data_IF_815919896724
#
_entry.id   IF_815919896724
#
_cell.length_a   1.000
_cell.length_b   1.000
_cell.length_c   1.000
_cell.angle_alpha   90.00
_cell.angle_beta   90.00
_cell.angle_gamma   90.00
#
_symmetry.space_group_name_H-M   'P 1'
#
loop_
_entity.id
_entity.type
_entity.pdbx_description
1 polymer ?
#
# COMPACT_ATOMS: atom_id res chain seq x y z
N UNK A 1 -4.09 -54.15 -33.22
CA UNK A 1 -3.02 -53.54 -33.67
C UNK A 1 -2.10 -52.78 -32.76
N UNK A 2 -1.08 -53.13 -32.37
CA UNK A 2 0.77 -52.97 -32.79
C UNK A 2 0.88 -51.65 -33.39
N UNK A 3 1.60 -50.65 -32.85
CA UNK A 3 2.57 -50.34 -33.10
C UNK A 3 3.44 -49.32 -34.06
N UNK A 4 3.74 -48.89 -34.37
CA UNK A 4 5.34 -48.49 -34.99
C UNK A 4 5.78 -46.32 -34.92
N UNK A 5 7.38 -46.41 -34.07
CA UNK A 5 7.70 -45.41 -34.13
C UNK A 5 8.96 -45.46 -35.50
N UNK A 6 9.47 -44.29 -35.99
CA UNK A 6 10.33 -43.95 -35.90
C UNK A 6 10.67 -42.43 -35.75
N UNK A 7 11.84 -42.47 -35.09
CA UNK A 7 13.33 -42.09 -34.86
C UNK A 7 14.21 -41.65 -36.14
N UNK A 8 15.08 -40.49 -34.92
CA UNK A 8 15.94 -39.53 -36.08
C UNK A 8 17.32 -39.87 -36.96
N UNK A 9 16.80 -38.47 -37.56
CA UNK A 9 18.58 -38.35 -37.93
C UNK A 9 19.03 -37.04 -37.97
N UNK A 10 20.45 -36.51 -37.67
CA UNK A 10 21.27 -35.96 -37.99
C UNK A 10 21.20 -34.74 -39.30
N UNK A 11 21.73 -33.45 -38.82
CA UNK A 11 22.35 -32.73 -40.50
C UNK A 11 22.88 -31.24 -39.98
N UNK A 12 23.94 -31.23 -39.35
CA UNK A 12 24.26 -29.29 -39.32
C UNK A 12 24.77 -29.05 -40.62
N UNK A 13 24.69 -27.76 -40.56
CA UNK A 13 25.82 -27.06 -41.71
C UNK A 13 25.38 -25.37 -41.08
N UNK A 14 26.84 -24.98 -40.98
CA UNK A 14 27.37 -23.79 -40.56
C UNK A 14 26.95 -22.57 -41.61
N UNK A 15 26.91 -21.09 -40.96
CA UNK A 15 27.79 -19.85 -41.02
C UNK A 15 27.07 -19.07 -40.75
N UNK A 16 27.87 -18.30 -39.55
CA UNK A 16 28.02 -16.61 -39.21
C UNK A 16 28.54 -16.47 -40.33
N UNK A 17 28.43 -14.80 -40.29
CA UNK A 17 29.76 -13.60 -40.09
C UNK A 17 29.43 -12.76 -39.06
N UNK A 18 30.60 -12.80 -37.82
CA UNK A 18 31.90 -11.62 -37.91
C UNK A 18 30.96 -10.49 -37.39
N UNK A 19 31.61 -10.10 -36.08
CA UNK A 19 32.54 -10.19 -34.98
C UNK A 19 33.77 -8.68 -35.76
N UNK A 20 33.60 -7.58 -35.02
CA UNK A 20 34.53 -6.50 -35.43
C UNK A 20 35.39 -7.09 -33.82
N UNK A 21 36.61 -6.74 -33.98
CA UNK A 21 37.78 -6.60 -32.48
C UNK A 21 38.27 -5.61 -32.64
N UNK A 22 38.63 -5.43 -31.62
CA UNK A 22 39.50 -4.81 -31.00
C UNK A 22 40.81 -4.56 -30.98
N UNK A 23 41.63 -4.07 -30.35
CA UNK A 23 43.58 -3.91 -30.44
C UNK A 23 43.94 -3.05 -31.27
N UNK A 24 45.54 -3.01 -31.20
CA UNK A 24 45.84 -2.23 -29.91
C UNK A 24 47.17 -0.99 -30.53
N UNK A 25 47.78 -0.60 -29.31
CA UNK A 25 49.00 -0.28 -29.18
C UNK A 25 49.74 1.35 -29.85
N UNK A 26 49.97 2.36 -29.09
CA UNK A 26 51.51 2.37 -28.67
C UNK A 26 51.83 3.56 -29.55
N UNK A 27 52.89 4.70 -28.91
CA UNK A 27 53.60 5.38 -29.30
C UNK A 27 53.22 6.71 -29.13
N UNK A 28 53.62 8.04 -28.67
CA UNK A 28 54.71 8.45 -27.84
C UNK A 28 55.02 9.72 -27.49
N UNK A 29 55.56 10.01 -26.42
CA UNK A 29 56.04 11.43 -25.96
C UNK A 29 55.64 12.72 -26.85
N UNK A 30 55.25 13.89 -26.25
CA UNK A 30 55.73 15.02 -27.08
C UNK A 30 55.44 15.97 -25.40
N UNK A 31 56.25 16.22 -24.92
CA UNK A 31 56.64 17.53 -23.12
C UNK A 31 57.14 18.89 -24.46
N UNK A 32 56.12 19.87 -23.95
CA UNK A 32 57.11 21.12 -23.99
C UNK A 32 56.06 21.98 -22.96
N UNK A 33 56.41 22.30 -21.60
CA UNK A 33 57.36 22.92 -21.04
C UNK A 33 56.91 24.47 -21.79
N UNK A 34 56.35 25.33 -20.42
CA UNK A 34 56.87 26.56 -20.00
C UNK A 34 55.79 27.23 -19.50
N UNK A 35 56.38 27.78 -17.82
CA UNK A 35 55.92 28.73 -17.17
C UNK A 35 55.19 28.39 -15.82
N UNK A 36 56.10 28.12 -15.06
CA UNK A 36 56.31 28.49 -13.65
C UNK A 36 56.12 29.99 -13.54
N UNK A 37 55.52 30.42 -12.25
CA UNK A 37 55.71 30.21 -10.92
C UNK A 37 54.80 31.37 -9.80
N UNK A 38 54.51 30.69 -9.28
CA UNK A 38 54.86 31.15 -7.42
C UNK A 38 53.47 32.79 -7.00
N UNK A 39 52.61 31.99 -6.62
CA UNK A 39 52.36 32.64 -4.69
C UNK A 39 51.58 34.22 -4.92
N UNK A 40 50.63 33.94 -4.17
CA UNK A 40 50.20 35.03 -3.54
C UNK A 40 48.99 36.02 -3.91
N UNK A 41 47.48 36.23 -2.88
CA UNK A 41 47.07 36.33 -2.04
C UNK A 41 46.02 36.44 -1.97
N UNK A 42 45.36 36.12 -0.27
CA UNK A 42 44.22 36.03 0.43
C UNK A 42 43.70 36.77 0.82
N UNK A 43 42.30 37.01 0.75
CA UNK A 43 41.53 38.21 1.19
C UNK A 43 41.73 39.78 1.11
N UNK A 44 40.15 40.09 0.29
CA UNK A 44 39.08 40.78 0.84
C UNK A 44 38.06 40.96 -0.46
N UNK A 45 37.09 40.80 -0.23
CA UNK A 45 35.44 41.49 -0.23
C UNK A 45 35.20 41.56 -1.83
N UNK A 46 33.91 40.54 -1.89
CA UNK A 46 32.77 41.22 -1.94
C UNK A 46 32.12 40.40 -1.59
N UNK A 47 30.92 41.71 -0.75
CA UNK A 47 29.83 41.13 -0.08
C UNK A 47 28.57 40.96 -1.08
N UNK A 48 27.50 40.59 -0.29
CA UNK A 48 26.02 41.11 -1.35
C UNK A 48 26.13 40.26 -2.60
N UNK A 49 25.69 39.41 -2.60
CA UNK A 49 23.61 39.09 -2.41
C UNK A 49 23.64 37.75 -2.88
N UNK A 50 22.65 36.47 -2.04
CA UNK A 50 21.41 36.48 -1.87
C UNK A 50 20.89 35.59 -0.91
N UNK A 51 20.16 35.99 -0.04
CA UNK A 51 18.89 35.45 1.34
C UNK A 51 18.10 34.65 0.86
N UNK A 52 18.24 33.15 1.35
CA UNK A 52 17.38 32.38 1.99
C UNK A 52 16.10 32.40 1.14
N UNK A 53 15.42 31.05 0.33
CA UNK A 53 14.63 30.40 1.25
C UNK A 53 14.77 28.83 0.91
N UNK A 54 15.14 28.38 1.89
CA UNK A 54 15.50 26.95 2.05
C UNK A 54 14.29 26.08 2.00
N UNK A 55 13.55 25.50 1.27
CA UNK A 55 12.23 24.89 1.67
C UNK A 55 12.49 24.06 2.58
N UNK A 56 11.82 23.90 3.85
CA UNK A 56 11.49 23.02 4.95
C UNK A 56 10.88 21.41 4.20
N UNK A 57 12.47 20.86 3.29
CA UNK A 57 11.24 19.10 3.13
C UNK A 57 11.46 18.89 4.50
N UNK A 58 10.49 18.18 5.24
CA UNK A 58 10.02 17.48 6.76
C UNK A 58 11.19 16.42 6.33
N UNK A 59 12.44 17.05 7.37
CA UNK A 59 13.39 15.56 7.30
C UNK A 59 12.57 14.34 7.79
N UNK A 60 12.60 13.22 7.52
CA UNK A 60 12.17 11.63 7.66
C UNK A 60 12.95 11.93 8.53
N UNK A 61 12.02 11.27 9.99
CA UNK A 61 12.66 11.47 11.46
C UNK A 61 13.18 9.78 11.35
N UNK A 62 14.90 9.31 11.22
CA UNK A 62 14.73 8.18 11.60
C UNK A 62 15.15 8.25 12.76
N UNK A 63 13.73 7.46 13.48
CA UNK A 63 13.96 7.08 14.57
C UNK A 63 14.95 6.13 14.89
N UNK A 64 16.40 6.11 15.06
CA UNK A 64 17.24 5.67 15.66
C UNK A 64 17.07 4.97 16.79
N UNK A 65 16.33 4.00 17.66
CA UNK A 65 15.95 3.76 18.91
C UNK A 65 17.22 3.51 19.22
N UNK A 66 17.84 3.92 20.61
CA UNK A 66 18.46 3.33 21.70
C UNK A 66 17.81 2.01 22.51
N UNK A 67 17.87 0.92 21.37
CA UNK A 67 16.97 -0.41 22.26
C UNK A 67 15.97 -0.69 22.36
N UNK A 68 15.07 0.42 22.70
CA UNK A 68 13.37 0.34 22.50
C UNK A 68 12.33 -0.69 21.73
N UNK A 69 12.69 -0.25 20.58
CA UNK A 69 12.19 -1.12 19.18
C UNK A 69 12.99 -2.65 19.24
N UNK A 70 11.67 -3.40 18.60
CA UNK A 70 11.85 -4.73 18.38
C UNK A 70 13.16 -4.53 17.33
N UNK A 71 13.81 -5.77 17.10
CA UNK A 71 14.81 -6.34 16.15
C UNK A 71 13.84 -6.54 15.18
N UNK A 72 14.75 -6.25 13.98
CA UNK A 72 14.13 -6.35 12.55
C UNK A 72 13.05 -5.46 12.26
N UNK A 73 13.05 -3.85 13.24
CA UNK A 73 11.80 -3.05 13.20
C UNK A 73 11.97 -1.80 12.08
N UNK A 74 11.10 -2.05 11.10
CA UNK A 74 11.72 -1.08 9.70
C UNK A 74 10.19 -0.48 9.43
N UNK A 75 9.97 0.69 9.17
CA UNK A 75 8.44 1.50 8.21
C UNK A 75 8.40 0.80 7.26
N UNK A 76 6.97 0.08 6.80
CA UNK A 76 6.90 -0.50 5.46
C UNK A 76 6.36 0.40 4.59
N UNK A 77 5.25 1.39 5.27
CA UNK A 77 4.57 2.23 4.35
C UNK A 77 3.63 3.34 5.54
N UNK A 78 5.08 4.14 5.04
CA UNK A 78 4.79 5.90 6.12
C UNK A 78 3.47 6.25 5.73
N UNK A 79 3.11 6.68 4.71
CA UNK A 79 1.39 6.78 4.26
C UNK A 79 0.54 6.38 4.85
N UNK A 80 0.61 4.64 5.67
CA UNK A 80 -0.51 3.85 5.51
C UNK A 80 -0.04 3.64 7.50
N UNK A 81 0.97 3.92 7.58
CA UNK A 81 1.53 4.16 8.84
C UNK A 81 2.15 2.19 9.50
N UNK A 82 1.96 1.34 8.70
CA UNK A 82 2.61 0.14 8.36
C UNK A 82 4.22 0.09 8.99
N UNK A 83 4.49 -0.82 10.23
CA UNK A 83 5.64 -1.42 10.04
C UNK A 83 5.76 -2.73 10.23
N UNK A 84 7.22 -3.39 10.10
CA UNK A 84 7.39 -5.12 10.25
C UNK A 84 8.10 -4.98 11.57
N UNK A 85 8.25 -6.25 12.18
CA UNK A 85 9.38 -6.40 13.60
C UNK A 85 9.66 -7.77 13.21
N UNK A 86 10.69 -8.28 13.77
CA UNK A 86 10.60 -9.10 14.87
C UNK A 86 9.67 -9.23 16.16
N UNK A 87 9.48 -10.58 16.89
CA UNK A 87 8.49 -10.34 18.14
C UNK A 87 9.12 -9.79 19.31
N UNK A 88 8.25 -8.67 19.70
CA UNK A 88 8.70 -7.68 20.42
C UNK A 88 8.46 -8.30 21.64
N UNK A 89 9.10 -8.10 22.59
CA UNK A 89 8.71 -8.10 24.17
C UNK A 89 8.17 -7.37 24.63
N UNK A 90 7.79 -7.12 26.14
CA UNK A 90 7.18 -6.73 26.91
C UNK A 90 7.35 -5.08 26.90
N UNK A 91 8.75 -4.37 27.21
CA UNK A 91 9.09 -3.55 26.81
C UNK A 91 9.04 -2.65 25.94
N UNK A 92 9.27 -3.25 24.89
CA UNK A 92 9.18 -2.94 23.13
C UNK A 92 7.66 -2.67 23.04
N UNK A 93 6.59 -3.78 23.41
CA UNK A 93 5.31 -3.07 23.29
C UNK A 93 4.63 -1.82 24.07
N UNK A 94 5.25 -1.73 25.35
CA UNK A 94 5.04 -0.72 25.77
C UNK A 94 5.47 0.76 25.01
N UNK A 95 6.67 0.56 24.52
CA UNK A 95 7.55 1.57 24.03
C UNK A 95 6.27 1.62 22.47
N UNK A 96 6.09 0.78 21.46
CA UNK A 96 4.84 0.95 20.73
C UNK A 96 3.83 1.40 21.18
N UNK A 97 3.44 1.06 22.26
CA UNK A 97 2.23 1.94 22.65
C UNK A 97 1.97 3.59 22.72
N UNK A 98 3.56 3.97 23.38
CA UNK A 98 4.04 5.02 23.30
C UNK A 98 4.34 6.00 22.65
N UNK A 99 4.27 5.56 21.51
CA UNK A 99 4.78 5.83 19.96
C UNK A 99 3.06 6.00 19.14
N UNK A 100 2.12 5.47 19.70
CA UNK A 100 0.83 5.13 19.42
C UNK A 100 0.47 4.19 18.52
N UNK A 101 1.10 3.15 18.58
CA UNK A 101 0.78 1.65 17.55
C UNK A 101 -0.49 1.40 18.68
N UNK A 102 -1.77 0.92 17.31
CA UNK A 102 -3.13 0.18 17.77
C UNK A 102 -3.33 -1.13 17.68
N UNK A 103 -2.77 -1.44 16.51
CA UNK A 103 -2.67 -3.04 16.55
C UNK A 103 -1.29 -3.39 15.95
N UNK A 104 -1.70 -4.57 16.70
CA UNK A 104 -0.51 -5.73 16.70
C UNK A 104 -1.18 -7.05 15.95
N UNK A 105 -0.71 -7.06 14.67
CA UNK A 105 -0.43 -8.61 13.79
C UNK A 105 0.16 -9.58 14.11
N UNK A 106 0.14 -10.69 14.67
CA UNK A 106 1.15 -11.24 15.17
C UNK A 106 0.25 -13.01 14.64
N UNK A 107 2.08 -12.97 13.44
CA UNK A 107 1.61 -14.45 12.69
C UNK A 107 2.07 -15.74 13.22
N UNK A 108 2.42 -15.71 14.08
CA UNK A 108 3.23 -17.61 14.82
C UNK A 108 2.08 -17.71 15.15
N UNK A 109 2.14 -19.34 14.92
CA UNK A 109 1.26 -20.47 14.96
C UNK A 109 0.74 -20.77 16.41
N UNK A 110 1.62 -20.85 17.41
CA UNK A 110 1.26 -21.38 18.41
C UNK A 110 1.70 -20.70 20.18
N UNK A 111 1.72 -19.57 19.20
CA UNK A 111 1.98 -18.08 20.31
C UNK A 111 0.92 -16.76 20.44
N UNK A 112 0.63 -16.71 21.40
CA UNK A 112 0.23 -14.76 21.45
C UNK A 112 0.40 -14.32 22.26
N UNK A 113 0.62 -12.82 21.89
CA UNK A 113 1.11 -11.73 22.56
C UNK A 113 0.20 -11.39 24.24
N UNK A 114 -1.14 -11.53 23.96
CA UNK A 114 -2.06 -11.30 24.87
C UNK A 114 -1.41 -11.01 26.52
N UNK A 115 -0.40 -11.80 26.84
CA UNK A 115 0.39 -11.57 28.25
C UNK A 115 1.40 -10.67 27.91
N UNK A 116 1.43 -10.28 26.93
CA UNK A 116 2.82 -9.23 26.74
C UNK A 116 1.87 -7.89 26.63
N UNK A 117 0.62 -8.24 25.61
CA UNK A 117 -0.19 -7.06 25.71
C UNK A 117 -1.56 -6.42 27.14
N UNK A 118 -1.04 -7.56 27.62
CA UNK A 118 -1.94 -6.98 29.15
C UNK A 118 -1.73 -5.57 29.74
N UNK A 119 -2.89 -4.75 30.02
CA UNK A 119 -2.88 -3.38 30.29
C UNK A 119 -1.96 -2.47 29.74
N UNK A 120 -2.03 -2.89 28.00
CA UNK A 120 -1.69 -1.71 27.41
C UNK A 120 -3.33 -1.90 26.28
N UNK A 121 -3.37 -0.52 25.80
CA UNK A 121 -3.81 -0.15 24.54
C UNK A 121 -3.72 -1.00 23.07
N UNK A 122 -3.28 -1.70 22.95
CA UNK A 122 -2.83 -2.41 22.01
C UNK A 122 -3.57 -3.47 21.48
N UNK A 123 -4.48 -3.83 20.64
CA UNK A 123 -5.18 -4.70 19.90
C UNK A 123 -4.43 -5.68 19.44
N UNK A 124 -4.23 -6.97 19.86
CA UNK A 124 -3.85 -8.21 18.82
C UNK A 124 -4.85 -8.92 18.29
N UNK A 125 -4.48 -8.76 16.81
CA UNK A 125 -4.64 -9.46 15.83
C UNK A 125 -4.37 -10.41 15.66
N UNK A 126 -4.62 -12.03 15.51
CA UNK A 126 -4.04 -13.15 15.02
C UNK A 126 -4.08 -13.62 13.63
N UNK A 127 -2.93 -13.93 12.85
CA UNK A 127 -3.11 -15.08 11.99
C UNK A 127 -2.44 -15.78 11.47
N UNK A 128 -2.06 -17.42 12.90
CA UNK A 128 -1.17 -18.19 13.33
C UNK A 128 -1.24 -19.30 11.85
N UNK A 129 0.08 -19.06 11.38
CA UNK A 129 0.80 -19.90 10.33
C UNK A 129 2.04 -19.90 10.30
N UNK A 130 2.37 -21.41 10.07
CA UNK A 130 3.87 -21.92 10.02
C UNK A 130 4.42 -21.43 8.25
N UNK A 131 5.44 -21.26 8.43
CA UNK A 131 6.17 -20.40 7.33
C UNK A 131 6.35 -21.09 6.12
N UNK A 132 6.72 -22.79 6.55
CA UNK A 132 6.77 -24.01 5.04
C UNK A 132 5.29 -24.18 4.97
N UNK A 133 4.05 -23.90 5.39
CA UNK A 133 2.55 -24.16 5.28
C UNK A 133 1.45 -22.88 4.83
N UNK A 134 2.09 -21.53 4.80
CA UNK A 134 1.51 -20.90 4.27
C UNK A 134 0.37 -20.76 3.27
N UNK A 135 -0.93 -20.44 2.84
CA UNK A 135 -1.51 -20.68 2.04
C UNK A 135 -2.01 -19.20 1.69
N UNK A 136 -2.38 -19.06 0.54
CA UNK A 136 -3.50 -18.16 0.29
C UNK A 136 -4.60 -17.12 1.42
N UNK A 137 -5.25 -18.27 1.91
CA UNK A 137 -6.11 -17.45 3.21
C UNK A 137 -5.77 -16.99 4.33
N UNK A 138 -4.27 -17.58 4.68
CA UNK A 138 -3.04 -16.76 5.67
C UNK A 138 -3.11 -15.50 5.15
N UNK A 139 -2.74 -15.51 3.81
CA UNK A 139 -2.30 -13.95 3.01
C UNK A 139 -3.61 -13.12 2.98
N UNK A 140 -4.60 -13.54 2.78
CA UNK A 140 -6.11 -12.62 2.85
C UNK A 140 -6.54 -12.11 4.16
N UNK A 141 -6.39 -13.35 5.25
CA UNK A 141 -6.83 -13.04 6.41
C UNK A 141 -5.88 -12.03 7.28
N UNK A 142 -4.38 -11.89 6.82
CA UNK A 142 -3.36 -10.76 7.11
C UNK A 142 -4.08 -9.25 6.25
N UNK A 143 -3.84 -9.38 5.05
CA UNK A 143 -4.21 -8.54 4.34
C UNK A 143 -5.23 -7.78 4.75
N UNK A 144 -6.75 -8.48 4.80
CA UNK A 144 -7.89 -7.63 5.49
C UNK A 144 -7.64 -7.22 7.01
N UNK A 145 -6.68 -7.73 8.00
CA UNK A 145 -6.49 -7.06 9.44
C UNK A 145 -5.93 -5.96 8.96
N UNK A 146 -4.75 -5.90 7.99
CA UNK A 146 -4.09 -5.00 7.52
C UNK A 146 -5.03 -3.63 7.14
N UNK A 147 -5.73 -4.00 6.11
CA UNK A 147 -7.28 -3.25 5.49
C UNK A 147 -7.93 -2.05 6.65
N UNK A 148 -8.54 -3.19 7.81
CA UNK A 148 -9.07 -2.86 8.44
C UNK A 148 -9.12 -2.38 9.99
N UNK A 149 -7.80 -2.68 10.21
CA UNK A 149 -7.09 -2.58 11.84
C UNK A 149 -6.81 -0.90 12.02
N UNK A 150 -7.06 -0.37 13.29
CA UNK A 150 -6.41 0.94 13.21
C UNK A 150 -5.30 1.28 13.66
N UNK A 151 -4.79 2.26 12.65
CA UNK A 151 -2.96 2.70 12.43
C UNK A 151 -2.61 3.47 13.50
N UNK A 152 -1.07 3.41 13.85
CA UNK A 152 -0.34 2.64 13.38
C UNK A 152 -0.62 1.62 13.77
N UNK A 153 0.26 0.06 12.95
CA UNK A 153 -0.30 -1.31 12.88
C UNK A 153 1.12 -2.11 12.48
N UNK A 154 1.51 -2.46 13.76
CA UNK A 154 2.74 -3.73 13.39
C UNK A 154 2.18 -5.01 12.77
N UNK A 155 3.04 -5.51 12.23
CA UNK A 155 3.24 -6.80 11.13
C UNK A 155 4.25 -7.78 12.20
N UNK A 156 4.37 -8.63 12.60
CA UNK A 156 5.52 -9.47 13.03
C UNK A 156 5.13 -11.03 13.06
N UNK A 157 6.41 -11.57 13.21
CA UNK A 157 6.49 -12.82 12.96
C UNK A 157 7.40 -13.24 14.62
N UNK A 158 8.21 -14.73 14.48
CA UNK A 158 8.90 -14.32 15.18
C UNK A 158 10.48 -13.79 14.73
N UNK A 159 10.90 -13.95 13.55
CA UNK A 159 12.20 -13.48 13.52
C UNK A 159 11.98 -11.73 12.53
N UNK A 160 10.63 -11.51 12.25
CA UNK A 160 10.29 -10.64 11.25
C UNK A 160 10.57 -10.78 9.84
N UNK A 161 11.17 -11.82 9.63
CA UNK A 161 11.69 -12.43 8.27
C UNK A 161 10.47 -12.90 7.09
N UNK A 162 10.52 -14.36 7.52
CA UNK A 162 9.85 -15.20 6.44
C UNK A 162 8.24 -14.34 6.46
N UNK A 163 7.21 -14.53 6.93
CA UNK A 163 6.03 -14.76 7.27
C UNK A 163 5.60 -13.29 7.01
N UNK A 164 6.31 -12.46 7.90
CA UNK A 164 6.00 -11.35 7.60
C UNK A 164 6.72 -10.76 6.84
N UNK A 165 7.71 -11.22 5.85
CA UNK A 165 8.33 -10.99 4.53
C UNK A 165 6.85 -11.16 3.40
N UNK A 166 6.13 -12.27 3.77
CA UNK A 166 5.66 -12.58 2.62
C UNK A 166 4.01 -11.58 3.09
N UNK A 167 3.74 -11.39 3.80
CA UNK A 167 2.56 -10.53 4.13
C UNK A 167 3.03 -9.08 3.88
N UNK A 168 3.85 -8.64 4.15
CA UNK A 168 4.73 -7.21 3.53
C UNK A 168 4.15 -7.31 2.30
N UNK A 169 4.90 -8.54 1.35
CA UNK A 169 5.14 -8.61 0.00
C UNK A 169 3.72 -8.80 -0.66
N UNK A 170 2.89 -9.43 0.01
CA UNK A 170 1.28 -9.34 -0.23
C UNK A 170 0.54 -7.83 -0.17
N UNK A 171 1.05 -7.24 1.04
CA UNK A 171 0.41 -5.93 0.91
C UNK A 171 0.95 -5.20 -0.14
N UNK A 172 2.42 -5.10 -0.80
CA UNK A 172 2.68 -4.46 -1.66
C UNK A 172 2.06 -4.40 -3.08
N UNK A 173 1.97 -5.48 -3.02
CA UNK A 173 1.40 -6.10 -4.45
C UNK A 173 -0.03 -5.60 -4.45
N UNK A 174 -1.02 -5.82 -3.63
CA UNK A 174 -2.15 -5.47 -2.89
C UNK A 174 -2.40 -3.99 -3.29
N UNK A 175 -1.99 -3.26 -2.30
CA UNK A 175 -2.16 -2.09 -2.19
C UNK A 175 -1.38 -1.06 -2.60
N UNK A 176 0.11 -1.19 -2.70
CA UNK A 176 0.92 -0.26 -3.69
C UNK A 176 0.90 -0.77 -4.91
N UNK A 177 0.39 -1.76 -5.69
CA UNK A 177 0.15 -2.09 -6.88
C UNK A 177 1.32 -2.08 -7.50
N UNK A 178 2.29 -3.15 -6.77
CA UNK A 178 3.91 -3.56 -7.04
C UNK A 178 3.78 -4.75 -7.75
N UNK A 179 4.51 -4.47 -9.06
CA UNK A 179 5.05 -6.25 -9.38
C UNK A 179 5.14 -7.58 -8.20
N UNK A 180 4.90 -8.69 -8.88
CA UNK A 180 4.88 -9.84 -7.95
C UNK A 180 6.79 -9.97 -7.58
N UNK A 181 7.60 -9.68 -8.85
CA UNK A 181 8.84 -10.10 -8.51
C UNK A 181 9.67 -9.25 -7.50
N UNK A 182 9.33 -8.00 -7.86
CA UNK A 182 9.69 -6.49 -7.20
C UNK A 182 9.39 -6.89 -5.70
N UNK A 183 8.01 -7.12 -5.14
CA UNK A 183 7.93 -7.71 -3.79
C UNK A 183 8.98 -8.75 -3.68
N UNK A 184 8.86 -9.63 -4.25
CA UNK A 184 9.70 -10.39 -3.82
C UNK A 184 11.05 -10.37 -3.55
N UNK A 185 11.52 -9.47 -4.41
CA UNK A 185 12.79 -8.95 -4.42
C UNK A 185 13.14 -8.08 -3.07
N UNK A 186 12.30 -7.44 -3.01
CA UNK A 186 12.11 -7.01 -1.48
C UNK A 186 11.87 -7.65 -0.42
N UNK A 187 11.34 -8.59 -0.65
CA UNK A 187 11.12 -10.11 0.84
C UNK A 187 12.34 -10.49 1.08
N UNK A 188 13.43 -10.36 0.09
CA UNK A 188 14.48 -11.21 -0.22
C UNK A 188 16.11 -10.03 0.55
N UNK A 189 16.00 -9.17 0.46
CA UNK A 189 16.82 -7.70 0.84
C UNK A 189 16.89 -8.48 2.07
N UNK A 190 18.60 -8.48 1.94
CA UNK A 190 19.58 -8.89 3.23
C UNK A 190 19.16 -8.34 4.81
N UNK A 191 18.88 -7.20 4.40
CA UNK A 191 18.52 -6.63 5.81
C UNK A 191 17.10 -7.26 6.80
N UNK A 192 16.49 -7.95 5.98
CA UNK A 192 15.39 -8.85 6.62
C UNK A 192 15.61 -10.27 6.41
N UNK A 193 16.72 -10.72 5.99
CA UNK A 193 17.27 -11.97 6.64
C UNK A 193 16.29 -12.88 6.51
N UNK A 194 15.50 -13.23 5.10
CA UNK A 194 14.80 -13.96 4.34
C UNK A 194 15.63 -15.50 4.21
N UNK A 195 15.09 -16.27 4.89
CA UNK A 195 15.38 -17.81 4.77
C UNK A 195 15.27 -18.67 3.55
N UNK A 196 15.91 -18.19 2.41
CA UNK A 196 15.20 -18.37 1.18
C UNK A 196 15.61 -19.60 0.84
N UNK A 197 16.45 -20.41 1.27
CA UNK A 197 16.95 -21.96 0.68
C UNK A 197 16.03 -22.93 2.18
N UNK A 198 15.39 -22.09 2.69
CA UNK A 198 14.79 -23.34 3.59
C UNK A 198 12.73 -22.93 2.98
N UNK A 199 12.36 -21.94 2.47
CA UNK A 199 11.27 -21.75 2.31
C UNK A 199 11.18 -20.76 0.81
N UNK A 200 11.81 -21.53 -0.23
CA UNK A 200 11.02 -21.21 -1.62
C UNK A 200 9.12 -21.27 -1.57
N UNK A 201 8.89 -22.46 -0.98
CA UNK A 201 7.49 -22.17 -1.13
C UNK A 201 6.63 -20.66 -0.93
N UNK A 202 7.68 -19.51 -0.13
CA UNK A 202 6.53 -18.28 0.14
C UNK A 202 6.82 -17.51 -1.25
N UNK A 203 8.03 -17.64 -1.99
CA UNK A 203 8.40 -17.03 -3.02
C UNK A 203 7.16 -17.84 -4.40
N UNK A 204 7.09 -19.22 -4.49
CA UNK A 204 5.92 -19.45 -5.36
C UNK A 204 4.50 -19.74 -4.94
N UNK A 205 4.31 -19.66 -3.50
CA UNK A 205 2.69 -18.84 -3.04
C UNK A 205 2.01 -17.72 -3.51
N UNK A 206 3.71 -16.65 -3.64
CA UNK A 206 3.16 -15.03 -4.22
C UNK A 206 3.16 -15.17 -5.60
N UNK A 207 3.67 -16.10 -6.26
CA UNK A 207 3.41 -15.97 -7.87
C UNK A 207 2.44 -16.90 -8.05
N UNK A 208 1.86 -17.68 -7.25
CA UNK A 208 0.68 -18.38 -7.63
C UNK A 208 -0.39 -17.91 -7.31
N UNK A 209 -0.96 -16.69 -6.52
CA UNK A 209 -1.74 -16.29 -5.82
C UNK A 209 -2.29 -14.98 -6.97
N UNK A 210 -3.80 -15.27 -7.51
CA UNK A 210 -4.68 -14.52 -8.62
C UNK A 210 -4.81 -13.11 -7.69
N UNK A 211 -3.83 -12.06 -7.98
CA UNK A 211 -3.86 -10.78 -7.78
C UNK A 211 -4.90 -10.28 -7.30
N UNK A 212 -5.44 -9.84 -8.87
CA UNK A 212 -6.90 -9.74 -9.14
C UNK A 212 -7.91 -10.26 -8.75
N UNK A 213 -7.85 -11.85 -8.47
CA UNK A 213 -9.30 -12.18 -7.51
C UNK A 213 -9.12 -11.84 -6.13
N UNK A 214 -8.00 -12.20 -5.79
CA UNK A 214 -7.43 -11.41 -3.74
C UNK A 214 -8.03 -10.13 -3.79
N UNK A 215 -7.53 -8.90 -4.83
CA UNK A 215 -8.05 -7.74 -4.26
C UNK A 215 -9.58 -7.41 -4.60
N UNK A 216 -10.22 -8.02 -5.51
CA UNK A 216 -11.94 -8.17 -5.67
C UNK A 216 -12.43 -8.99 -4.82
N UNK A 217 -11.92 -9.72 -3.84
CA UNK A 217 -12.11 -10.87 -2.81
C UNK A 217 -12.20 -9.69 -1.40
N UNK A 218 -10.95 -8.51 -1.16
CA UNK A 218 -11.09 -7.81 -0.41
C UNK A 218 -11.62 -6.44 -0.78
N UNK A 219 -12.44 -6.53 -1.33
CA UNK A 219 -13.48 -4.92 -1.91
C UNK A 219 -14.93 -5.33 -1.90
N UNK A 220 -15.10 -6.58 -1.93
CA UNK A 220 -16.76 -7.47 -1.96
C UNK A 220 -17.16 -7.96 -1.02
N UNK A 221 -16.02 -8.93 -0.28
CA UNK A 221 -16.61 -10.26 0.29
C UNK A 221 -17.00 -9.51 2.09
N UNK A 222 -15.66 -9.15 2.60
CA UNK A 222 -15.96 -8.86 3.82
C UNK A 222 -16.63 -7.38 4.52
N UNK A 223 -16.34 -6.35 3.60
CA UNK A 223 -16.74 -4.92 3.81
C UNK A 223 -18.57 -5.08 4.17
N UNK A 224 -19.63 -5.95 3.86
CA UNK A 224 -20.60 -6.16 4.05
C UNK A 224 -21.13 -7.69 4.86
N UNK A 225 -20.57 -8.30 5.88
CA UNK A 225 -20.90 -9.39 6.50
C UNK A 225 -22.45 -9.24 7.37
N UNK A 226 -22.99 -7.65 7.40
CA UNK A 226 -25.00 -7.20 7.85
C UNK A 226 -24.67 -6.40 6.23
N UNK A 227 -25.57 -5.81 6.12
CA UNK A 227 -26.16 -4.94 5.12
C UNK A 227 -26.06 -3.80 6.25
N UNK A 228 -25.67 -2.83 6.13
CA UNK A 228 -25.54 -1.45 6.56
C UNK A 228 -27.20 -1.12 6.82
N UNK A 229 -27.64 -0.16 8.01
CA UNK A 229 -29.01 -0.11 8.02
C UNK A 229 -28.80 1.88 7.31
N UNK A 230 -29.60 2.29 6.79
CA UNK A 230 -30.29 3.34 5.96
C UNK A 230 -29.56 4.44 6.77
N UNK A 231 -30.10 4.67 8.19
CA UNK A 231 -29.24 5.14 9.08
C UNK A 231 -28.01 5.39 9.80
N UNK A 232 -27.14 4.62 9.07
CA UNK A 232 -25.79 4.23 9.35
C UNK A 232 -24.71 4.59 8.32
N UNK A 233 -25.42 4.71 7.33
CA UNK A 233 -25.05 5.71 5.94
C UNK A 233 -25.12 7.12 5.57
N UNK A 234 -24.23 7.72 5.83
CA UNK A 234 -23.91 9.51 4.97
C UNK A 234 -23.96 9.12 3.54
N UNK A 235 -24.81 9.57 2.98
CA UNK A 235 -24.78 9.69 0.93
C UNK A 235 -24.68 11.49 0.79
N UNK A 236 -23.26 10.85 -0.07
CA UNK A 236 -22.36 12.47 -0.15
C UNK A 236 -22.59 12.53 -1.39
N UNK A 237 -23.50 13.27 -1.94
CA UNK A 237 -23.54 13.79 -3.99
C UNK A 237 -22.40 14.74 -4.05
N UNK A 238 -21.65 14.32 -5.14
CA UNK A 238 -20.55 14.98 -5.65
C UNK A 238 -21.03 15.05 -6.96
N UNK A 239 -21.02 16.41 -7.28
CA UNK A 239 -21.29 17.17 -8.80
C UNK A 239 -19.64 17.95 -9.14
N UNK A 240 -18.75 18.23 -9.98
CA UNK A 240 -17.80 18.52 -10.35
C UNK A 240 -18.17 19.87 -11.09
N UNK A 241 -19.10 19.63 -11.93
CA UNK A 241 -19.32 20.79 -12.66
C UNK A 241 -20.49 21.30 -12.85
N UNK A 242 -21.62 21.99 -12.31
CA UNK A 242 -21.13 23.15 -11.47
C UNK A 242 -20.70 22.15 -10.00
N UNK A 243 -19.42 22.86 -9.71
CA UNK A 243 -19.15 22.07 -8.22
C UNK A 243 -19.90 22.25 -7.07
N UNK A 244 -20.70 21.07 -6.63
CA UNK A 244 -21.67 20.94 -6.10
C UNK A 244 -21.92 19.51 -5.07
N UNK A 245 -21.56 19.87 -3.68
CA UNK A 245 -21.43 18.48 -2.65
C UNK A 245 -22.69 18.78 -1.83
N UNK A 246 -23.50 17.73 -2.11
CA UNK A 246 -24.67 17.29 -1.07
C UNK A 246 -24.57 16.57 -0.34
N UNK A 247 -24.92 16.43 1.06
CA UNK A 247 -24.95 15.78 2.66
C UNK A 247 -26.24 16.34 3.30
N UNK A 248 -26.57 15.13 4.01
CA UNK A 248 -27.76 15.18 5.00
C UNK A 248 -28.73 15.89 4.61
N UNK A 249 -28.74 16.75 3.45
CA UNK A 249 -30.26 17.24 3.04
C UNK A 249 -29.60 18.87 2.76
N UNK A 250 -28.48 19.38 2.91
CA UNK A 250 -27.75 20.54 2.97
C UNK A 250 -26.75 20.59 1.73
N UNK A 251 -26.75 21.62 1.02
CA UNK A 251 -25.82 21.48 -0.23
C UNK A 251 -24.54 22.77 -0.12
N UNK A 252 -23.43 22.35 -0.65
CA UNK A 252 -21.98 23.40 -0.70
C UNK A 252 -21.68 23.32 -1.76
N UNK A 253 -21.33 24.87 -2.77
CA UNK A 253 -21.10 25.56 -3.69
C UNK A 253 -19.70 25.43 -3.97
N UNK A 254 -18.29 25.04 -2.78
CA UNK A 254 -17.31 24.94 -3.09
C UNK A 254 -16.65 23.97 -2.15
N UNK A 255 -15.82 23.99 -2.10
CA UNK A 255 -14.85 22.71 -1.61
C UNK A 255 -14.37 22.88 -0.49
N UNK A 256 -14.11 24.29 0.32
CA UNK A 256 -14.22 24.41 2.11
C UNK A 256 -15.23 24.06 2.69
N UNK A 257 -16.50 24.91 1.96
CA UNK A 257 -17.91 24.48 2.68
C UNK A 257 -18.59 23.23 2.26
N UNK A 258 -17.98 22.41 1.08
CA UNK A 258 -18.32 20.89 1.41
C UNK A 258 -17.65 20.36 2.26
N UNK A 259 -16.53 20.00 2.95
CA UNK A 259 -15.55 19.71 3.70
C UNK A 259 -16.36 20.14 5.12
N UNK A 260 -16.51 21.09 5.19
CA UNK A 260 -17.11 21.35 6.67
C UNK A 260 -18.43 20.97 6.83
N UNK A 261 -19.07 21.40 5.73
CA UNK A 261 -20.98 20.41 5.42
C UNK A 261 -20.75 18.94 6.09
N UNK A 262 -19.22 18.00 5.19
CA UNK A 262 -19.52 16.83 4.99
C UNK A 262 -19.24 16.72 6.48
N UNK A 263 -18.20 17.07 7.40
CA UNK A 263 -18.16 16.89 8.81
C UNK A 263 -18.84 17.44 10.14
N UNK A 264 -20.08 18.62 9.64
CA UNK A 264 -20.74 18.79 10.45
C UNK A 264 -22.17 17.68 10.88
N UNK A 265 -22.39 16.99 8.96
CA UNK A 265 -23.28 16.16 9.26
C UNK A 265 -22.64 14.68 9.75
N UNK A 266 -21.61 14.22 9.18
CA UNK A 266 -21.14 13.30 9.88
C UNK A 266 -21.37 13.29 11.62
N UNK A 267 -21.13 14.33 12.15
CA UNK A 267 -21.25 14.62 13.81
C UNK A 267 -22.71 14.49 14.16
N UNK A 268 -23.84 14.66 13.49
CA UNK A 268 -25.10 14.25 13.63
C UNK A 268 -25.52 13.06 14.08
N UNK A 269 -24.85 12.12 13.42
CA UNK A 269 -25.45 10.56 13.60
C UNK A 269 -24.33 9.85 13.75
N UNK A 270 -24.54 8.27 14.31
CA UNK A 270 -23.28 7.39 14.70
C UNK A 270 -23.35 6.89 13.01
N UNK A 271 -23.08 7.47 11.96
CA UNK A 271 -22.47 7.11 10.74
C UNK A 271 -21.00 6.03 10.97
N UNK A 272 -21.66 4.76 9.81
CA UNK A 272 -20.54 3.99 10.08
C UNK A 272 -19.79 4.13 8.24
N UNK A 273 -21.00 4.38 7.21
CA UNK A 273 -20.15 4.54 5.85
C UNK A 273 -20.40 6.00 5.65
N UNK A 274 -19.62 6.16 4.48
CA UNK A 274 -19.55 7.78 4.10
C UNK A 274 -19.59 7.24 2.49
N UNK A 275 -20.73 7.25 1.76
CA UNK A 275 -21.31 6.75 0.28
C UNK A 275 -21.05 7.62 -0.83
N UNK A 276 -20.13 8.20 -1.27
CA UNK A 276 -19.50 9.35 -2.10
C UNK A 276 -20.23 9.18 -3.46
N UNK A 277 -21.18 10.00 -3.64
CA UNK A 277 -22.01 9.34 -5.09
C UNK A 277 -21.36 10.06 -6.11
N UNK A 278 -20.70 10.08 -7.37
CA UNK A 278 -20.29 10.65 -8.52
C UNK A 278 -21.70 11.00 -9.13
N UNK A 279 -22.04 12.03 -9.50
CA UNK A 279 -22.94 12.63 -10.80
C UNK A 279 -22.74 12.18 -12.09
N UNK A 280 -21.54 11.90 -12.56
CA UNK A 280 -20.76 11.08 -14.03
C UNK A 280 -19.89 10.81 -13.37
N UNK A 281 -19.47 9.93 -14.98
CA UNK A 281 -17.85 9.40 -14.86
C UNK A 281 -17.15 10.19 -15.05
N UNK A 282 -16.36 9.70 -13.52
CA UNK A 282 -14.71 10.74 -13.15
C UNK A 282 -13.88 10.26 -14.92
N UNK A 283 -13.34 11.39 -15.34
CA UNK A 283 -12.41 11.15 -16.66
C UNK A 283 -11.50 11.22 -16.01
N UNK A 284 -10.75 10.25 -15.69
CA UNK A 284 -9.71 9.55 -14.62
C UNK A 284 -8.37 10.75 -14.99
N UNK A 285 -7.86 11.16 -13.86
CA UNK A 285 -7.01 10.86 -13.48
C UNK A 285 -6.47 11.23 -11.84
N UNK A 286 -6.22 9.93 -10.89
CA UNK A 286 -6.40 9.56 -9.44
C UNK A 286 -6.91 11.46 -8.58
N UNK A 287 -7.83 11.17 -8.13
CA UNK A 287 -8.85 11.96 -6.84
C UNK A 287 -8.95 13.05 -7.80
N UNK A 288 -10.03 13.70 -7.77
CA UNK A 288 -10.48 15.27 -7.53
C UNK A 288 -9.95 15.70 -5.95
N UNK A 289 -9.80 16.90 -5.87
CA UNK A 289 -8.93 17.73 -4.53
C UNK A 289 -10.15 17.12 -3.60
N UNK A 290 -11.44 17.58 -4.04
CA UNK A 290 -12.69 16.80 -2.75
C UNK A 290 -12.18 15.55 -2.53
N UNK A 291 -12.40 14.47 -3.07
CA UNK A 291 -12.39 13.41 -2.39
C UNK A 291 -10.74 12.82 -1.86
N UNK A 292 -10.08 13.51 -2.59
CA UNK A 292 -8.45 13.22 -1.80
C UNK A 292 -8.46 13.49 -0.34
N UNK A 293 -9.15 15.26 -0.02
CA UNK A 293 -9.33 15.64 1.21
C UNK A 293 -10.43 15.35 2.08
N UNK A 294 -11.40 14.49 1.47
CA UNK A 294 -12.71 13.79 2.05
C UNK A 294 -11.56 12.40 2.79
N UNK A 295 -10.76 11.94 2.13
CA UNK A 295 -10.41 10.66 2.60
C UNK A 295 -9.28 10.80 4.04
N UNK A 296 -8.50 12.24 3.98
CA UNK A 296 -7.92 12.90 5.34
C UNK A 296 -8.71 13.20 6.33
N UNK A 297 -10.03 13.44 5.90
CA UNK A 297 -10.72 13.90 6.85
C UNK A 297 -10.26 12.83 8.14
N UNK A 298 -10.05 13.34 9.66
CA UNK A 298 -10.06 12.25 10.81
C UNK A 298 -11.27 11.93 11.36
N UNK A 299 -12.41 12.42 10.92
CA UNK A 299 -13.93 11.92 11.54
C UNK A 299 -13.90 11.07 10.52
N UNK A 300 -13.92 10.91 9.25
CA UNK A 300 -13.73 9.60 8.43
C UNK A 300 -13.14 8.20 8.75
N UNK A 301 -11.90 8.52 9.41
CA UNK A 301 -11.04 7.65 10.06
C UNK A 301 -11.32 6.20 10.48
N UNK A 302 -12.34 6.19 10.50
CA UNK A 302 -12.99 5.01 11.35
C UNK A 302 -14.42 4.41 10.18
N UNK A 303 -14.54 5.51 9.36
CA UNK A 303 -15.54 4.73 8.31
C UNK A 303 -15.14 3.95 7.06
N UNK A 304 -16.13 3.11 6.47
CA UNK A 304 -16.15 3.08 5.39
C UNK A 304 -16.71 3.62 4.43
N UNK A 305 -15.54 3.94 3.06
CA UNK A 305 -16.08 4.59 2.12
C UNK A 305 -16.41 4.01 0.75
N UNK A 306 -16.95 4.34 0.62
CA UNK A 306 -17.88 3.89 -1.00
C UNK A 306 -17.73 5.04 -1.66
N UNK A 307 -17.16 4.76 -2.76
CA UNK A 307 -16.99 5.57 -4.18
C UNK A 307 -18.64 4.79 -5.50
N UNK A 308 -19.37 5.34 -5.75
CA UNK A 308 -20.35 5.09 -6.39
C UNK A 308 -20.82 6.07 -7.67
N UNK A 309 -20.51 5.77 -8.84
CA UNK A 309 -21.03 6.16 -10.13
C UNK A 309 -22.47 5.75 -10.65
N UNK A 310 -23.57 6.47 -10.62
CA UNK A 310 -24.86 5.99 -11.14
C UNK A 310 -24.60 5.16 -12.63
N UNK A 311 -25.85 4.19 -12.68
CA UNK A 311 -26.22 3.92 -14.19
C UNK A 311 -27.42 3.91 -13.89
N UNK A 312 -28.19 4.09 -15.51
CA UNK A 312 -29.72 3.92 -15.52
C UNK A 312 -29.99 2.54 -15.68
N UNK A 313 -29.22 1.76 -16.30
CA UNK A 313 -28.78 -0.09 -16.47
C UNK A 313 -28.03 -0.77 -15.52
N UNK A 314 -28.25 -1.87 -15.10
CA UNK A 314 -27.91 -2.72 -13.61
C UNK A 314 -28.01 -3.85 -13.83
N UNK A 315 -26.66 -4.49 -13.64
CA UNK A 315 -26.34 -6.43 -13.76
C UNK A 315 -26.79 -6.77 -12.23
N UNK A 316 -27.34 -7.42 -12.32
CA UNK A 316 -27.46 -8.71 -11.09
C UNK A 316 -26.52 -8.75 -9.83
N UNK A 317 -25.59 -8.78 -10.03
CA UNK A 317 -24.05 -8.87 -9.26
C UNK A 317 -23.82 -7.20 -8.59
N UNK A 318 -23.73 -6.55 -9.29
CA UNK A 318 -24.44 -4.84 -9.07
C UNK A 318 -25.44 -4.40 -7.85
N UNK A 319 -26.74 -5.12 -8.57
CA UNK A 319 -27.32 -4.95 -7.49
C UNK A 319 -27.41 -5.41 -5.97
N UNK A 320 -26.87 -6.63 -5.85
CA UNK A 320 -26.34 -7.07 -4.91
C UNK A 320 -25.77 -6.23 -3.81
N UNK A 321 -24.77 -5.89 -5.08
CA UNK A 321 -23.92 -4.84 -3.72
C UNK A 321 -24.52 -4.31 -3.76
N UNK A 322 -25.54 -2.94 -4.14
CA UNK A 322 -25.94 -2.06 -3.48
C UNK A 322 -26.69 -2.10 -2.80
N UNK A 323 -27.70 -3.04 -2.97
CA UNK A 323 -28.54 -3.64 -1.43
C UNK A 323 -27.41 -3.65 -0.34
N UNK A 324 -26.27 -4.78 -0.36
CA UNK A 324 -25.66 -4.70 0.81
C UNK A 324 -24.86 -3.67 1.78
N UNK A 325 -24.67 -2.54 0.31
CA UNK A 325 -24.57 -0.95 0.97
C UNK A 325 -25.18 -0.18 1.20
N UNK A 326 -26.97 -0.51 1.72
CA UNK A 326 -27.97 -0.22 1.75
C UNK A 326 -28.46 1.17 0.64
N UNK A 327 -28.03 0.75 -0.47
CA UNK A 327 -28.01 1.44 -1.76
C UNK A 327 -29.77 1.09 -2.42
N UNK A 328 -30.48 2.18 -2.98
CA UNK A 328 -31.20 1.08 -3.93
C UNK A 328 -30.66 0.71 -5.26
N UNK A 329 -31.78 -0.70 -5.79
CA UNK A 329 -31.17 -1.53 -6.81
C UNK A 329 -31.29 0.00 -8.25
N UNK A 330 -30.11 -0.27 -8.74
CA UNK A 330 -29.99 0.50 -9.42
C UNK A 330 -29.16 1.81 -9.15
N UNK A 331 -28.89 2.29 -8.26
CA UNK A 331 -27.81 3.63 -7.80
C UNK A 331 -27.02 3.97 -8.36
N UNK A 332 -25.64 2.40 -9.25
CA UNK A 332 -24.60 2.36 -9.43
C UNK A 332 -24.30 1.64 -10.40
N UNK A 333 -23.24 1.78 -11.44
CA UNK A 333 -22.90 0.95 -12.32
C UNK A 333 -21.46 0.38 -11.77
N UNK A 334 -20.41 1.47 -11.14
CA UNK A 334 -19.43 0.94 -10.33
C UNK A 334 -19.80 1.13 -8.64
N UNK A 335 -19.17 0.62 -7.76
CA UNK A 335 -18.67 0.61 -6.42
C UNK A 335 -17.54 0.70 -6.34
N UNK A 336 -16.54 1.08 -5.81
CA UNK A 336 -15.35 1.43 -5.58
C UNK A 336 -15.39 1.28 -4.02
N UNK A 337 -15.14 0.62 -2.97
CA UNK A 337 -14.92 0.58 -1.62
C UNK A 337 -13.31 0.94 -1.20
N UNK A 338 -13.19 2.32 -0.34
CA UNK A 338 -12.50 2.76 -0.63
C UNK A 338 -11.61 2.73 0.97
N UNK A 339 -11.00 1.52 1.22
CA UNK A 339 -10.90 1.12 3.14
C UNK A 339 -9.85 2.59 3.01
N UNK A 340 -10.36 3.15 4.21
CA UNK A 340 -10.05 4.44 4.94
C UNK A 340 -8.47 4.21 5.68
N UNK A 341 -8.02 2.90 6.23
CA UNK A 341 -7.14 2.84 6.85
C UNK A 341 -5.96 2.37 5.64
N UNK A 342 -6.11 2.37 4.45
CA UNK A 342 -4.71 1.67 3.43
C UNK A 342 -5.08 2.79 2.32
N UNK A 343 -4.38 3.99 2.08
CA UNK A 343 -4.36 4.37 0.81
C UNK A 343 -3.85 3.38 -0.49
N UNK A 344 -5.01 3.22 -1.29
CA UNK A 344 -4.34 2.59 -2.56
C UNK A 344 -3.97 3.34 -3.58
N UNK A 345 -2.25 2.76 -3.73
CA UNK A 345 -1.52 3.45 -4.71
C UNK A 345 -1.74 2.15 -6.08
N UNK A 346 -2.43 2.89 -7.39
CA UNK A 346 -2.43 1.97 -8.49
C UNK A 346 -1.43 2.14 -8.93
N UNK A 347 -0.89 0.82 -9.82
CA UNK A 347 0.50 0.39 -10.91
C UNK A 347 0.16 1.76 -11.55
N UNK A 348 1.36 1.96 -11.89
CA UNK A 348 1.92 2.77 -12.59
C UNK A 348 2.13 1.90 -14.11
N UNK A 349 0.94 2.78 -14.77
CA UNK A 349 0.64 2.05 -16.56
C UNK A 349 -1.12 1.12 -16.58
N UNK A 350 -1.96 1.50 -16.39
CA UNK A 350 -3.37 1.17 -17.02
C UNK A 350 -3.66 2.08 -17.73
N UNK A 351 -3.46 2.08 -18.48
CA UNK A 351 -4.40 3.13 -19.44
C UNK A 351 -5.84 2.89 -19.37
N UNK A 352 -6.76 3.54 -19.18
CA UNK A 352 -7.99 3.90 -18.97
C UNK A 352 -8.68 3.65 -20.59
N UNK A 353 -9.19 2.15 -20.79
CA UNK A 353 -9.87 2.09 -21.75
C UNK A 353 -11.63 2.59 -21.27
#
# INVERSE_FOLDING_TARGET
MKFVIPAAAHGSLFRRPAAWNAESKAGGLLFFSTGGDRVSDMRKWVKKLFFIVFSAIPTATVLAGNGELPRNFHEVDPANRICRSAQPGRREFEALEKRGFRTVLNLRNFHTDRRMLKDLKLEECAVPCNAGSMTEEHVYNALRIIRDKPKPLLIHCWHGSDRTGTVVAAFRIVFNGQEVETAIAEMREEKYGHHADIYDNLPELLRAVDWEKMRNRLQTEDLFVEPFKPEQVLRIDYAPEPFRVTAGGNTAENPGAALALVQEEWRKKPYRVALLVFDRQPGNPLYEPFAAKLNRLPELEEAVRIDAVPDETNDASMRTLCRRVGLEEGTARAVRVVPHRVIWTPPAGTPSK
#
